data_IF_442519218837
#
_entry.id   IF_442519218837
#
_cell.length_a   1.000
_cell.length_b   1.000
_cell.length_c   1.000
_cell.angle_alpha   90.00
_cell.angle_beta   90.00
_cell.angle_gamma   90.00
#
_symmetry.space_group_name_H-M   'P 1'
#
loop_
_entity.id
_entity.type
_entity.pdbx_description
1 polymer ?
#
# COMPACT_ATOMS: atom_id res chain seq x y z
N UNK A 1 32.57 9.26 20.41
CA UNK A 1 32.09 8.49 21.78
C UNK A 1 31.18 7.13 20.97
N UNK A 2 31.86 6.28 22.05
CA UNK A 2 30.73 4.34 21.32
C UNK A 2 29.67 5.52 22.29
N UNK A 3 28.58 4.83 20.64
CA UNK A 3 27.34 4.78 21.62
C UNK A 3 26.70 3.75 22.60
N UNK A 4 26.19 4.50 23.47
CA UNK A 4 25.69 3.37 24.74
C UNK A 4 24.19 2.71 24.10
N UNK A 5 24.59 1.12 24.57
CA UNK A 5 24.22 -0.04 23.96
C UNK A 5 22.55 0.23 23.94
N UNK A 6 21.84 0.11 23.00
CA UNK A 6 19.75 0.69 22.98
C UNK A 6 19.43 -0.43 24.03
N UNK A 7 18.71 -0.06 25.10
CA UNK A 7 17.94 -1.00 26.13
C UNK A 7 16.92 -1.40 25.52
N UNK A 8 15.88 -0.74 24.84
CA UNK A 8 14.80 -0.52 24.64
C UNK A 8 14.20 -0.31 22.83
N UNK A 9 13.30 -1.23 22.18
CA UNK A 9 13.02 -0.39 21.63
C UNK A 9 11.20 0.07 21.54
N UNK A 10 10.90 0.95 20.87
CA UNK A 10 9.86 1.37 20.97
C UNK A 10 8.95 1.16 18.91
N UNK A 11 8.56 0.46 18.94
CA UNK A 11 7.81 0.49 17.20
C UNK A 11 6.36 1.35 17.20
N UNK A 12 6.29 2.39 16.66
CA UNK A 12 4.84 2.60 16.80
C UNK A 12 4.06 2.90 14.99
N UNK A 13 3.28 1.67 15.40
CA UNK A 13 2.45 0.82 14.45
C UNK A 13 2.27 -0.50 14.74
N UNK A 14 1.36 -0.96 14.42
CA UNK A 14 0.99 -2.83 14.84
C UNK A 14 0.79 -3.13 13.44
N UNK A 15 0.91 -3.21 12.23
CA UNK A 15 0.82 -3.46 11.39
C UNK A 15 2.17 -4.40 10.51
N UNK A 16 1.75 -4.70 9.38
CA UNK A 16 3.56 -5.67 8.89
C UNK A 16 4.50 -4.70 9.03
N UNK A 17 4.69 -3.54 8.62
CA UNK A 17 6.31 -3.11 8.34
C UNK A 17 6.77 -2.85 10.49
N UNK A 18 5.69 -3.07 11.43
CA UNK A 18 6.20 -2.93 12.90
C UNK A 18 6.10 -4.41 13.20
N UNK A 19 5.45 -4.85 12.87
CA UNK A 19 6.10 -6.68 13.36
C UNK A 19 7.30 -6.95 12.64
N UNK A 20 6.91 -6.71 11.10
CA UNK A 20 8.36 -7.51 10.72
C UNK A 20 9.58 -6.42 11.25
N UNK A 21 9.64 -5.02 11.58
CA UNK A 21 10.83 -4.66 12.20
C UNK A 21 11.11 -4.71 13.71
N UNK A 22 10.14 -5.89 14.45
CA UNK A 22 10.33 -6.09 15.79
C UNK A 22 11.04 -7.40 15.65
N UNK A 23 10.49 -8.45 14.58
CA UNK A 23 11.17 -9.49 14.07
C UNK A 23 12.73 -9.26 13.73
N UNK A 24 12.92 -8.28 12.97
CA UNK A 24 14.28 -8.43 12.07
C UNK A 24 15.26 -7.49 13.05
N UNK A 25 14.73 -7.08 13.96
CA UNK A 25 15.23 -7.02 15.68
C UNK A 25 15.77 -8.18 16.13
N UNK A 26 14.89 -8.92 16.54
CA UNK A 26 15.11 -10.27 17.22
C UNK A 26 15.69 -11.19 16.38
N UNK A 27 15.91 -10.95 15.17
CA UNK A 27 16.63 -12.22 14.04
C UNK A 27 18.38 -11.67 14.24
N UNK A 28 18.58 -10.19 15.07
CA UNK A 28 20.19 -9.65 14.79
C UNK A 28 20.21 -9.39 16.24
N UNK A 29 19.80 -10.41 16.59
CA UNK A 29 20.41 -10.50 18.18
C UNK A 29 19.97 -9.18 19.47
N UNK A 30 18.74 -8.75 18.94
CA UNK A 30 18.29 -7.68 19.91
C UNK A 30 17.74 -8.65 21.09
N UNK A 31 18.49 -8.36 22.16
CA UNK A 31 17.87 -8.88 23.33
C UNK A 31 17.01 -8.02 24.39
N UNK A 32 16.88 -6.58 24.28
CA UNK A 32 16.27 -5.39 25.38
C UNK A 32 15.08 -6.23 24.85
N UNK A 33 14.10 -5.36 25.75
CA UNK A 33 12.42 -5.08 25.37
C UNK A 33 12.08 -4.57 24.51
N UNK A 34 10.76 -5.45 23.26
CA UNK A 34 10.18 -4.27 22.44
C UNK A 34 9.22 -4.19 22.62
N UNK A 35 8.56 -2.92 22.77
CA UNK A 35 6.77 -2.30 22.68
C UNK A 35 6.37 -2.33 21.13
N UNK A 36 5.32 -2.99 20.26
CA UNK A 36 4.79 -1.80 19.50
C UNK A 36 3.49 -1.56 20.02
N UNK A 37 3.28 -0.04 19.34
CA UNK A 37 1.60 0.10 19.69
C UNK A 37 1.25 0.27 18.43
N UNK A 38 -0.33 -0.16 18.42
CA UNK A 38 -1.19 -0.30 17.08
C UNK A 38 -2.10 0.59 17.64
N UNK A 39 -2.61 1.42 16.91
CA UNK A 39 -3.77 2.01 16.98
C UNK A 39 -5.52 1.68 16.58
N UNK A 40 -5.33 0.19 15.92
CA UNK A 40 -6.28 -0.64 15.59
C UNK A 40 -6.51 -1.62 16.98
N UNK A 41 -7.80 -1.93 17.03
CA UNK A 41 -7.62 -2.86 18.29
C UNK A 41 -7.82 -4.55 17.99
N UNK A 42 -7.31 -4.84 16.82
CA UNK A 42 -6.84 -5.99 16.35
C UNK A 42 -5.63 -6.13 16.49
N UNK A 43 -5.32 -7.76 16.62
CA UNK A 43 -3.94 -8.12 15.89
C UNK A 43 -3.54 -7.74 14.67
N UNK A 44 -2.24 -7.81 14.01
CA UNK A 44 -1.82 -7.21 12.54
C UNK A 44 -2.67 -8.40 12.14
N UNK A 45 -2.91 -7.96 10.90
CA UNK A 45 -3.66 -8.77 9.44
C UNK A 45 -3.19 -8.46 8.54
N UNK A 46 -3.19 -9.22 7.32
CA UNK A 46 -2.74 -8.98 5.89
C UNK A 46 -4.17 -7.47 5.16
N UNK A 47 -3.39 -6.42 5.49
CA UNK A 47 -4.46 -5.34 4.45
C UNK A 47 -4.61 -5.84 3.23
N UNK A 48 -3.63 -6.29 2.28
CA UNK A 48 -4.32 -6.74 0.99
C UNK A 48 -5.80 -7.87 0.53
N UNK A 49 -5.98 -8.33 1.79
CA UNK A 49 -7.20 -9.24 1.60
C UNK A 49 -8.13 -8.70 1.62
N UNK A 50 -8.12 -7.15 2.46
CA UNK A 50 -9.46 -6.34 2.32
C UNK A 50 -10.56 -6.27 1.43
N UNK A 51 -9.57 -5.97 0.10
CA UNK A 51 -10.12 -5.74 -1.26
C UNK A 51 -10.57 -6.74 -1.78
N UNK A 52 -10.40 -8.03 -1.53
CA UNK A 52 -10.02 -9.56 -2.11
C UNK A 52 -11.10 -10.53 -1.40
N UNK A 53 -10.31 -11.21 -1.00
CA UNK A 53 -10.99 -12.59 0.04
C UNK A 53 -11.66 -11.71 1.03
N UNK A 54 -11.68 -10.99 1.57
CA UNK A 54 -12.96 -10.71 3.07
C UNK A 54 -13.55 -10.16 2.64
N UNK A 55 -14.03 -9.37 1.43
CA UNK A 55 -15.10 -9.05 0.66
C UNK A 55 -16.03 -9.85 0.09
N UNK A 56 -15.19 -11.04 -0.88
CA UNK A 56 -16.16 -11.99 -1.73
C UNK A 56 -16.31 -13.18 -0.91
N UNK A 57 -15.81 -13.54 0.53
CA UNK A 57 -16.37 -15.13 1.05
C UNK A 57 -16.38 -14.81 1.98
N UNK A 58 -18.09 -15.48 2.31
CA UNK A 58 -18.34 -14.88 3.65
C UNK A 58 -18.30 -15.24 4.93
N UNK A 59 -17.29 -16.80 4.85
CA UNK A 59 -16.77 -17.25 5.39
C UNK A 59 -15.26 -17.39 6.11
N UNK A 60 -14.77 -16.22 5.60
CA UNK A 60 -13.38 -15.46 5.75
C UNK A 60 -14.11 -14.14 6.64
N UNK A 61 -13.77 -14.46 8.34
CA UNK A 61 -13.41 -13.60 8.83
C UNK A 61 -12.18 -12.74 9.47
N UNK A 62 -12.40 -12.26 10.71
CA UNK A 62 -11.04 -11.70 10.79
C UNK A 62 -9.90 -12.02 11.44
N UNK A 63 -10.03 -13.51 11.64
CA UNK A 63 -8.66 -14.61 12.55
C UNK A 63 -8.22 -14.68 11.20
N UNK A 64 -8.83 -15.34 10.11
CA UNK A 64 -8.54 -15.99 9.13
C UNK A 64 -7.49 -14.85 8.08
N UNK A 65 -6.93 -13.93 7.77
CA UNK A 65 -6.31 -12.90 7.96
C UNK A 65 -5.19 -12.20 8.95
N UNK A 66 -4.78 -12.89 9.97
CA UNK A 66 -4.28 -12.16 11.00
C UNK A 66 -3.01 -13.11 10.61
N UNK A 67 -1.79 -12.14 10.35
CA UNK A 67 -0.45 -12.21 10.41
C UNK A 67 -0.11 -13.22 12.30
N UNK A 68 0.44 -14.09 11.28
CA UNK A 68 1.09 -14.77 12.90
C UNK A 68 2.50 -14.40 13.27
N UNK A 69 2.18 -13.72 14.48
CA UNK A 69 3.89 -13.09 14.55
C UNK A 69 4.22 -14.05 15.50
N UNK A 70 5.36 -14.87 14.75
CA UNK A 70 6.10 -15.85 15.90
C UNK A 70 7.22 -14.66 16.84
N UNK A 71 6.39 -14.06 17.30
CA UNK A 71 7.16 -12.99 18.01
C UNK A 71 7.20 -13.12 19.82
N UNK A 72 7.78 -14.10 19.90
CA UNK A 72 8.03 -14.41 21.24
C UNK A 72 8.67 -13.36 22.32
N UNK A 73 8.20 -12.85 22.85
CA UNK A 73 9.18 -11.70 23.10
C UNK A 73 9.09 -10.30 23.11
N UNK A 74 8.07 -9.96 22.58
CA UNK A 74 7.53 -9.05 21.90
C UNK A 74 6.14 -8.51 22.87
N UNK A 75 6.79 -7.13 23.14
CA UNK A 75 4.71 -6.62 23.82
C UNK A 75 4.18 -6.14 22.32
N UNK A 76 2.78 -6.79 22.37
CA UNK A 76 2.25 -5.97 21.36
C UNK A 76 1.21 -5.55 22.40
N UNK A 77 0.52 -4.30 21.81
CA UNK A 77 -0.32 -3.18 22.40
C UNK A 77 -1.30 -2.21 21.81
N UNK A 78 -2.11 -3.29 21.12
CA UNK A 78 -3.48 -3.01 20.12
C UNK A 78 -4.60 -1.98 20.99
N UNK A 79 -5.14 -1.26 19.82
CA UNK A 79 -5.61 -0.04 20.53
C UNK A 79 -5.41 1.34 21.26
N UNK A 80 -3.56 1.47 21.00
CA UNK A 80 -3.31 2.48 21.57
C UNK A 80 -2.29 3.34 20.52
N UNK A 81 -3.07 4.53 20.33
CA UNK A 81 -2.57 5.86 19.27
C UNK A 81 -1.80 6.74 20.15
N UNK A 82 -0.65 6.62 19.03
CA UNK A 82 0.23 7.65 19.51
C UNK A 82 0.04 8.87 19.05
N UNK A 83 -0.27 10.15 20.10
CA UNK A 83 -1.04 11.35 19.46
C UNK A 83 0.44 12.50 19.71
N UNK A 84 1.63 12.37 19.99
CA UNK A 84 2.64 13.57 19.88
C UNK A 84 4.33 12.55 20.06
N UNK A 85 5.20 13.05 19.53
CA UNK A 85 6.49 12.82 20.28
C UNK A 85 7.63 14.00 20.45
N UNK A 86 8.33 14.02 21.73
CA UNK A 86 9.10 14.90 21.80
C UNK A 86 10.37 14.91 21.83
N UNK A 87 11.10 14.75 21.00
CA UNK A 87 12.41 14.78 21.05
C UNK A 87 13.41 14.79 21.48
N UNK A 88 13.04 15.74 22.16
CA UNK A 88 14.24 16.91 23.58
C UNK A 88 13.98 16.13 24.48
N UNK A 89 13.16 15.30 24.91
CA UNK A 89 12.82 14.66 26.14
C UNK A 89 12.31 12.95 25.89
N UNK A 90 12.82 12.80 24.61
CA UNK A 90 12.21 11.09 24.07
C UNK A 90 10.69 10.66 24.98
N UNK A 91 10.17 11.42 24.79
CA UNK A 91 8.86 10.92 25.01
C UNK A 91 7.31 10.60 23.97
N UNK A 92 7.08 9.85 24.17
CA UNK A 92 5.92 9.56 23.32
C UNK A 92 4.53 9.81 23.66
N UNK A 93 3.56 10.35 23.22
CA UNK A 93 1.93 11.00 23.76
C UNK A 93 1.17 9.83 23.35
N UNK A 94 1.08 9.28 24.44
CA UNK A 94 -0.06 7.79 23.69
C UNK A 94 -1.64 7.59 24.46
N UNK A 95 -2.30 7.88 23.44
CA UNK A 95 -3.97 7.87 24.00
C UNK A 95 -4.85 6.16 23.78
N UNK A 96 -4.73 5.56 24.72
CA UNK A 96 -6.10 4.60 24.51
C UNK A 96 -7.43 4.93 24.11
N UNK A 97 -7.35 4.15 22.75
CA UNK A 97 -8.62 4.20 21.78
C UNK A 97 -9.86 4.12 22.88
N UNK A 98 -10.31 3.51 23.27
CA UNK A 98 -11.45 2.81 23.73
C UNK A 98 -11.54 3.90 24.98
N UNK A 99 -10.83 3.96 26.11
CA UNK A 99 -11.14 4.77 27.21
C UNK A 99 -10.48 6.54 27.68
N UNK A 100 -9.73 7.20 26.37
CA UNK A 100 -9.02 8.42 26.06
C UNK A 100 -8.04 8.51 27.14
N UNK A 101 -7.41 7.21 27.45
CA UNK A 101 -6.38 8.00 28.73
C UNK A 101 -4.93 8.37 27.76
N UNK A 102 -4.77 9.37 28.74
CA UNK A 102 -3.17 9.69 27.92
C UNK A 102 -2.26 9.22 28.92
N UNK A 103 -1.22 8.84 28.33
CA UNK A 103 -0.16 8.23 29.86
C UNK A 103 1.45 8.46 28.13
N UNK A 104 2.53 8.59 29.04
CA UNK A 104 3.85 9.12 28.37
C UNK A 104 4.47 7.48 28.37
N UNK A 105 5.30 7.36 26.86
CA UNK A 105 5.94 6.32 26.93
C UNK A 105 7.31 7.05 26.33
N UNK A 106 8.53 6.68 27.34
CA UNK A 106 9.81 6.50 27.43
C UNK A 106 10.76 6.28 26.12
N UNK A 107 11.03 6.75 25.24
CA UNK A 107 11.91 5.83 24.02
C UNK A 107 13.67 6.00 24.13
N UNK A 108 13.69 4.73 23.69
CA UNK A 108 15.17 4.64 23.58
C UNK A 108 15.52 4.14 22.17
N UNK A 109 15.12 3.41 21.48
CA UNK A 109 15.17 3.77 20.02
C UNK A 109 13.47 3.84 19.52
N UNK A 110 13.46 4.20 18.57
CA UNK A 110 12.13 4.91 18.02
C UNK A 110 11.97 3.59 16.26
N UNK A 111 10.81 2.66 15.72
CA UNK A 111 10.80 2.52 14.48
C UNK A 111 9.47 3.48 14.16
N UNK A 112 9.00 4.36 13.42
CA UNK A 112 8.17 4.87 13.01
C UNK A 112 7.32 3.63 10.99
N UNK A 113 6.41 3.18 11.97
CA UNK A 113 5.55 2.02 11.35
C UNK A 113 4.34 2.28 10.78
N UNK A 114 4.19 4.21 11.36
CA UNK A 114 2.25 4.02 11.24
C UNK A 114 1.73 4.06 9.91
N UNK A 115 2.30 4.10 8.91
CA UNK A 115 1.77 3.44 7.33
C UNK A 115 0.72 5.22 7.04
N UNK A 116 -0.35 4.64 6.42
CA UNK A 116 -0.99 5.66 5.49
C UNK A 116 -2.58 5.65 5.85
N UNK A 117 -3.23 6.38 5.42
CA UNK A 117 -5.04 6.60 6.05
C UNK A 117 -5.73 6.63 5.03
N UNK A 118 -6.39 6.08 4.45
CA UNK A 118 -7.16 6.78 3.43
C UNK A 118 -7.76 7.98 3.32
N UNK A 119 -7.22 8.34 1.85
CA UNK A 119 -8.50 9.93 1.65
C UNK A 119 -9.84 9.89 1.84
N UNK A 120 -9.96 10.98 1.77
CA UNK A 120 -11.49 11.28 1.81
C UNK A 120 -11.82 12.39 0.89
N UNK A 121 -12.78 12.33 0.75
CA UNK A 121 -13.17 13.53 -0.15
C UNK A 121 -13.63 14.72 0.93
N UNK A 122 -12.80 15.89 -0.17
CA UNK A 122 -13.65 17.02 1.05
C UNK A 122 -15.17 17.72 0.48
N UNK A 123 -16.20 16.53 0.75
CA UNK A 123 -17.34 16.47 0.66
C UNK A 123 -18.19 15.83 1.88
N UNK A 124 -19.20 16.34 2.41
CA UNK A 124 -20.23 15.97 3.21
C UNK A 124 -20.49 14.43 2.96
N UNK A 125 -20.48 13.47 3.44
CA UNK A 125 -20.59 11.99 3.53
C UNK A 125 -21.53 11.75 4.35
N UNK A 126 -22.39 10.95 3.49
CA UNK A 126 -23.61 10.42 4.26
C UNK A 126 -23.55 9.06 4.40
N UNK A 127 -24.60 8.38 5.65
CA UNK A 127 -24.54 6.66 5.35
C UNK A 127 -24.54 6.19 4.08
N UNK A 128 -23.51 5.13 4.04
CA UNK A 128 -23.22 4.19 2.72
C UNK A 128 -22.15 4.69 2.12
N UNK A 129 -21.48 5.60 2.42
CA UNK A 129 -20.09 6.51 1.66
C UNK A 129 -19.34 5.46 2.81
N UNK A 130 -18.27 4.68 2.11
CA UNK A 130 -17.50 4.18 2.71
C UNK A 130 -15.78 4.57 2.26
N UNK A 131 -14.62 4.40 3.02
CA UNK A 131 -13.35 3.95 2.90
C UNK A 131 -12.97 2.84 3.12
N UNK A 132 -11.77 2.39 2.01
CA UNK A 132 -11.32 1.07 2.86
C UNK A 132 -9.83 1.10 3.14
N UNK A 133 -9.54 1.20 4.44
CA UNK A 133 -8.19 1.10 4.66
C UNK A 133 -7.68 0.08 6.08
N UNK A 134 -9.13 -0.08 6.76
CA UNK A 134 -8.75 -1.03 8.13
C UNK A 134 -9.76 -2.10 7.98
N UNK A 135 -9.62 -3.12 8.63
CA UNK A 135 -10.88 -4.42 9.24
C UNK A 135 -11.95 -3.52 9.67
N UNK A 136 -12.34 -2.94 9.88
CA UNK A 136 -13.71 -2.22 10.28
C UNK A 136 -13.70 -1.11 9.23
N UNK A 137 -13.47 -0.62 8.05
CA UNK A 137 -13.38 -0.13 7.14
C UNK A 137 -14.69 -1.37 6.05
N UNK A 138 -13.65 -2.66 6.13
CA UNK A 138 -14.05 -3.65 5.23
C UNK A 138 -15.47 -4.11 5.93
N UNK A 139 -15.01 -4.44 6.98
CA UNK A 139 -16.71 -5.13 7.74
C UNK A 139 -17.43 -4.36 7.73
N UNK A 140 -17.66 -3.32 7.63
CA UNK A 140 -18.98 -2.62 7.64
C UNK A 140 -18.91 -1.92 6.16
N UNK A 141 -18.07 -1.81 4.76
CA UNK A 141 -18.62 -1.74 3.70
C UNK A 141 -19.07 -3.42 3.13
N UNK A 142 -18.86 -4.77 3.44
CA UNK A 142 -18.79 -5.88 3.23
C UNK A 142 -20.31 -5.94 4.05
N UNK A 143 -21.06 -5.00 5.30
CA UNK A 143 -22.12 -5.40 5.36
C UNK A 143 -23.36 -5.03 4.54
N UNK A 144 -22.97 -3.55 4.36
CA UNK A 144 -23.71 -2.73 3.46
C UNK A 144 -23.54 -3.30 2.04
N UNK A 145 -22.53 -4.26 1.56
CA UNK A 145 -22.73 -4.88 0.29
C UNK A 145 -23.96 -6.08 0.61
N UNK A 146 -24.69 -6.48 1.68
CA UNK A 146 -25.81 -7.65 1.67
C UNK A 146 -26.99 -6.49 0.95
N UNK A 147 -27.84 -7.90 -0.03
CA UNK A 147 -29.27 -7.50 -0.25
C UNK A 147 -29.06 -7.01 -1.72
N UNK A 148 -27.86 -6.73 -2.59
CA UNK A 148 -27.26 -6.91 -3.96
C UNK A 148 -27.94 -5.32 -4.35
N UNK A 149 -26.51 -4.02 -3.48
CA UNK A 149 -26.89 -3.02 -4.12
C UNK A 149 -26.38 -2.67 -5.26
N UNK A 150 -26.84 -1.28 -5.83
CA UNK A 150 -26.04 -0.84 -6.94
C UNK A 150 -24.94 -0.08 -6.54
N UNK A 151 -23.61 -0.30 -6.67
CA UNK A 151 -21.81 0.04 -5.58
C UNK A 151 -21.54 0.66 -6.85
N UNK A 152 -21.29 2.16 -6.31
CA UNK A 152 -20.55 3.48 -7.40
C UNK A 152 -19.18 3.21 -6.44
N UNK A 153 -17.92 2.56 -7.10
CA UNK A 153 -16.53 2.90 -6.36
C UNK A 153 -15.72 4.37 -7.41
N UNK A 154 -15.87 5.17 -6.02
CA UNK A 154 -14.82 6.38 -6.43
C UNK A 154 -13.37 6.29 -6.90
N UNK A 155 -12.70 6.44 -7.55
CA UNK A 155 -11.17 6.21 -7.81
C UNK A 155 -10.87 5.04 -8.61
N UNK A 156 -10.20 4.79 -9.79
CA UNK A 156 -10.05 3.47 -10.71
C UNK A 156 -8.13 3.26 -10.14
N UNK A 157 -7.82 3.23 -8.83
CA UNK A 157 -6.24 3.16 -8.65
C UNK A 157 -6.83 1.72 -8.28
N UNK A 158 -5.56 1.32 -7.34
CA UNK A 158 -5.32 -0.35 -7.27
C UNK A 158 -6.65 -1.06 -6.64
N UNK A 159 -6.92 -0.29 -5.06
CA UNK A 159 -7.90 -1.05 -4.19
C UNK A 159 -9.30 -0.60 -5.23
N UNK A 160 -9.73 0.76 -5.70
CA UNK A 160 -10.77 0.68 -6.52
C UNK A 160 -11.43 -0.17 -7.33
N UNK A 161 -10.13 -0.78 -8.30
CA UNK A 161 -9.77 -1.55 -9.47
C UNK A 161 -10.20 -3.05 -8.50
N UNK A 162 -9.77 -3.19 -7.65
CA UNK A 162 -9.83 -4.68 -7.18
C UNK A 162 -10.94 -5.01 -6.16
N UNK A 163 -11.49 -4.00 -5.55
CA UNK A 163 -13.16 -3.44 -5.26
C UNK A 163 -13.99 -3.63 -6.25
N UNK A 164 -13.54 -2.93 -7.58
CA UNK A 164 -14.72 -3.29 -8.70
C UNK A 164 -15.25 -4.68 -8.76
N UNK A 165 -14.02 -5.38 -9.16
CA UNK A 165 -13.97 -6.73 -9.57
C UNK A 165 -14.46 -7.46 -8.47
N UNK A 166 -14.26 -7.42 -7.01
CA UNK A 166 -14.31 -8.17 -6.09
C UNK A 166 -16.14 -8.18 -5.82
N UNK A 167 -16.76 -6.80 -6.26
CA UNK A 167 -18.00 -6.43 -6.14
C UNK A 167 -18.98 -7.06 -7.64
N UNK A 168 -17.93 -6.95 -8.49
CA UNK A 168 -18.75 -7.89 -9.49
C UNK A 168 -18.56 -9.63 -9.32
N UNK A 169 -17.60 -10.12 -8.97
CA UNK A 169 -17.15 -11.46 -8.55
C UNK A 169 -18.71 -11.95 -7.81
N UNK A 170 -19.04 -11.11 -6.94
CA UNK A 170 -20.43 -11.18 -5.49
C UNK A 170 -21.79 -10.87 -6.77
N UNK A 171 -21.38 -10.59 -8.32
CA UNK A 171 -22.62 -10.27 -8.96
C UNK A 171 -23.94 -8.98 -8.89
N UNK A 172 -22.78 -7.97 -8.05
CA UNK A 172 -23.46 -6.59 -7.88
C UNK A 172 -23.37 -5.73 -9.15
N UNK A 173 -23.88 -4.61 -9.34
CA UNK A 173 -24.28 -3.81 -10.13
C UNK A 173 -23.02 -2.58 -9.77
N UNK A 174 -21.87 -2.26 -10.63
CA UNK A 174 -20.84 -1.87 -10.16
C UNK A 174 -20.07 -0.52 -11.57
N UNK A 175 -20.49 0.69 -10.84
CA UNK A 175 -19.81 1.48 -11.62
C UNK A 175 -18.75 2.07 -11.08
N UNK A 176 -17.43 2.29 -11.90
CA UNK A 176 -16.20 2.90 -11.46
C UNK A 176 -15.95 4.27 -11.77
N UNK A 177 -16.04 5.37 -11.50
CA UNK A 177 -15.92 6.31 -11.34
C UNK A 177 -13.96 6.60 -11.14
N UNK A 178 -13.92 7.64 -12.30
CA UNK A 178 -12.03 7.91 -12.25
C UNK A 178 -12.20 9.39 -12.85
N UNK A 179 -11.68 10.50 -12.33
CA UNK A 179 -11.36 11.54 -12.61
C UNK A 179 -9.97 11.85 -13.92
N UNK A 180 -9.19 10.39 -14.27
CA UNK A 180 -8.28 10.46 -15.12
C UNK A 180 -9.29 9.97 -16.08
N UNK A 181 -8.25 9.52 -17.64
CA UNK A 181 -8.77 9.34 -18.84
C UNK A 181 -8.57 7.94 -18.97
N UNK A 182 -8.44 6.60 -17.87
CA UNK A 182 -8.46 5.82 -18.02
C UNK A 182 -7.58 5.09 -16.01
N UNK A 183 -8.29 3.73 -15.86
CA UNK A 183 -8.03 3.27 -14.45
C UNK A 183 -5.98 2.88 -14.73
N UNK A 184 -5.70 3.76 -13.53
CA UNK A 184 -4.35 3.63 -13.15
C UNK A 184 -3.32 3.88 -13.71
N UNK A 185 -3.88 5.03 -15.03
CA UNK A 185 -2.81 5.92 -15.61
C UNK A 185 -1.99 6.67 -15.42
N UNK A 186 -2.27 7.12 -14.28
CA UNK A 186 -1.17 7.86 -13.62
C UNK A 186 0.16 6.73 -12.78
N UNK A 187 -0.19 5.41 -12.62
CA UNK A 187 0.84 4.80 -11.84
C UNK A 187 1.54 4.13 -13.04
N UNK A 188 0.92 3.10 -13.85
CA UNK A 188 0.89 2.69 -15.42
C UNK A 188 1.39 3.31 -16.87
N UNK A 189 0.91 4.43 -16.93
CA UNK A 189 0.70 4.87 -18.61
C UNK A 189 -0.63 4.87 -19.11
N UNK A 190 -1.06 5.32 -19.95
CA UNK A 190 -2.23 5.20 -20.59
C UNK A 190 -2.14 3.53 -21.45
N UNK A 191 -1.25 2.89 -21.96
CA UNK A 191 -1.44 1.99 -22.63
C UNK A 191 -1.98 1.25 -21.77
N UNK A 192 -1.35 0.96 -20.56
CA UNK A 192 -1.93 -0.08 -19.41
C UNK A 192 -3.37 0.20 -18.98
N UNK A 193 -3.70 1.72 -18.89
CA UNK A 193 -4.74 2.13 -18.23
C UNK A 193 -5.32 1.83 -19.36
N UNK A 194 -5.93 1.81 -21.13
CA UNK A 194 -6.70 1.64 -21.71
C UNK A 194 -7.21 -0.12 -21.78
N UNK A 195 -6.23 -0.76 -21.37
CA UNK A 195 -6.05 -2.35 -21.41
C UNK A 195 -7.05 -2.84 -20.26
N UNK A 196 -6.53 -2.16 -18.91
CA UNK A 196 -7.41 -2.26 -18.25
C UNK A 196 -8.93 -1.70 -18.19
N UNK A 197 -9.31 -0.61 -18.54
CA UNK A 197 -10.63 -0.10 -18.97
C UNK A 197 -11.26 -1.08 -19.87
N UNK A 198 -10.77 -1.78 -20.79
CA UNK A 198 -11.37 -2.97 -21.38
C UNK A 198 -11.75 -4.04 -20.66
N UNK A 199 -10.78 -4.49 -19.19
CA UNK A 199 -10.93 -5.52 -18.33
C UNK A 199 -12.05 -5.29 -17.97
N UNK A 200 -12.40 -3.95 -17.23
CA UNK A 200 -13.62 -3.41 -16.61
C UNK A 200 -14.81 -3.50 -17.25
N UNK A 201 -15.02 -3.34 -18.26
CA UNK A 201 -15.86 -3.17 -19.36
C UNK A 201 -16.13 -4.69 -19.35
N UNK A 202 -15.57 -5.49 -19.92
CA UNK A 202 -15.63 -7.17 -20.53
C UNK A 202 -16.03 -8.10 -19.32
N UNK A 203 -16.45 -7.58 -18.13
CA UNK A 203 -16.87 -8.33 -16.63
C UNK A 203 -18.01 -7.30 -16.26
N UNK A 204 -18.55 -6.53 -17.24
CA UNK A 204 -19.41 -5.69 -16.59
C UNK A 204 -19.37 -4.53 -16.27
N UNK A 205 -18.58 -4.13 -15.72
CA UNK A 205 -18.31 -2.80 -14.61
C UNK A 205 -18.41 -1.63 -15.78
N UNK A 206 -19.65 -0.82 -15.50
CA UNK A 206 -19.70 0.42 -16.10
C UNK A 206 -18.71 1.23 -15.65
N UNK A 207 -17.92 1.81 -16.70
CA UNK A 207 -16.82 3.40 -16.54
C UNK A 207 -17.49 4.91 -16.36
N UNK A 208 -17.05 5.46 -15.68
CA UNK A 208 -17.22 6.84 -16.06
C UNK A 208 -15.72 7.20 -15.64
N UNK A 209 -15.33 8.05 -17.28
CA UNK A 209 -13.82 8.36 -16.70
C UNK A 209 -13.69 9.77 -17.48
N UNK A 210 -12.83 10.54 -16.94
CA UNK A 210 -12.65 11.93 -17.12
C UNK A 210 -13.69 13.31 -16.30
N UNK A 211 -14.39 12.34 -15.21
CA UNK A 211 -15.44 12.84 -14.33
C UNK A 211 -14.74 12.99 -12.55
N UNK A 212 -14.53 14.14 -11.67
CA UNK A 212 -14.47 13.93 -10.59
C UNK A 212 -15.91 13.93 -10.08
N UNK A 213 -15.47 13.88 -8.60
CA UNK A 213 -17.02 13.89 -7.54
C UNK A 213 -16.90 15.17 -7.17
N UNK A 214 -18.42 15.61 -7.46
CA UNK A 214 -18.73 17.12 -7.30
C UNK A 214 -19.63 16.52 -5.56
N UNK A 215 -19.99 16.03 -5.21
CA UNK A 215 -20.81 15.74 -4.07
C UNK A 215 -21.81 14.04 -3.88
N UNK A 216 -22.37 13.81 -3.16
CA UNK A 216 -23.39 12.85 -2.96
C UNK A 216 -24.51 13.00 -3.17
N UNK A 217 -25.67 12.17 -3.47
CA UNK A 217 -26.92 12.36 -3.53
C UNK A 217 -27.64 11.59 -2.02
N UNK A 218 -28.98 11.44 -1.50
CA UNK A 218 -29.31 11.29 -0.70
C UNK A 218 -29.74 12.40 0.88
N UNK A 219 -30.74 11.72 1.59
CA UNK A 219 -31.25 12.48 2.85
C UNK A 219 -30.76 11.36 3.39
N UNK A 220 -29.54 11.44 4.43
CA UNK A 220 -28.78 10.53 5.30
C UNK A 220 -28.17 9.80 4.75
N UNK A 221 -28.79 8.96 3.55
CA UNK A 221 -28.24 7.74 3.44
C UNK A 221 -28.13 8.04 1.68
N UNK A 222 -26.77 7.73 0.90
CA UNK A 222 -25.93 7.64 0.02
C UNK A 222 -27.29 7.16 -0.95
N UNK A 223 -27.70 7.75 -1.92
CA UNK A 223 -28.55 7.40 -3.45
C UNK A 223 -27.74 7.60 -5.06
N UNK A 224 -26.48 8.53 -5.05
CA UNK A 224 -25.81 8.41 -5.64
C UNK A 224 -24.82 9.33 -5.61
N UNK A 225 -23.52 9.45 -7.05
CA UNK A 225 -22.62 10.38 -6.86
C UNK A 225 -22.90 10.89 -8.00
N UNK A 226 -22.78 12.27 -7.67
CA UNK A 226 -22.86 13.41 -8.47
C UNK A 226 -21.61 14.10 -8.98
N UNK A 227 -21.51 13.69 -10.18
CA UNK A 227 -20.23 14.28 -10.65
C UNK A 227 -19.76 15.69 -10.80
N UNK A 228 -18.77 16.03 -11.20
CA UNK A 228 -18.39 17.25 -12.08
C UNK A 228 -19.00 17.55 -13.00
N UNK A 229 -19.12 16.96 -14.02
CA UNK A 229 -19.86 17.38 -15.30
C UNK A 229 -21.51 17.29 -14.76
N UNK A 230 -21.73 17.58 -14.10
CA UNK A 230 -23.58 17.22 -13.88
C UNK A 230 -24.29 16.35 -14.04
N UNK A 231 -23.27 15.06 -13.93
CA UNK A 231 -24.29 13.82 -14.32
C UNK A 231 -23.94 13.42 -12.38
N UNK A 232 -25.32 12.41 -12.22
CA UNK A 232 -25.58 11.32 -11.43
C UNK A 232 -25.25 10.06 -11.69
N UNK A 233 -24.09 9.57 -10.85
CA UNK A 233 -24.14 7.77 -11.04
C UNK A 233 -25.10 7.81 -9.34
N UNK A 234 -26.17 6.31 -10.13
CA UNK A 234 -26.92 6.04 -8.87
C UNK A 234 -26.36 4.74 -8.57
N UNK A 235 -26.59 4.97 -6.88
CA UNK A 235 -25.63 3.87 -6.24
C UNK A 235 -26.79 4.09 -4.95
N UNK A 236 -26.52 2.97 -4.40
CA UNK A 236 -26.85 2.90 -3.03
C UNK A 236 -25.97 2.35 -1.78
N UNK A 237 -24.52 2.36 -2.42
CA UNK A 237 -23.27 2.22 -1.44
C UNK A 237 -22.13 2.45 -2.19
N UNK A 238 -21.54 3.07 -2.01
CA UNK A 238 -20.18 3.91 -2.59
C UNK A 238 -18.87 3.51 -2.06
N UNK A 239 -17.96 3.18 -2.55
CA UNK A 239 -16.39 3.08 -1.96
C UNK A 239 -15.53 4.50 -2.80
N UNK A 240 -15.00 5.00 -2.30
CA UNK A 240 -14.15 6.23 -2.12
C UNK A 240 -12.59 5.98 -2.16
N UNK A 241 -11.87 5.11 -3.05
CA UNK A 241 -10.43 4.71 -3.01
C UNK A 241 -9.69 5.43 -4.09
N UNK A 242 -9.58 7.28 -3.07
CA UNK A 242 -9.16 8.45 -3.97
C UNK A 242 -7.17 8.02 -3.56
N UNK A 243 -6.82 7.27 -3.02
CA UNK A 243 -5.41 7.25 -2.52
C UNK A 243 -5.56 7.51 -0.97
N UNK A 244 -4.50 7.26 -0.64
CA UNK A 244 -4.15 7.55 0.67
C UNK A 244 -3.33 8.72 1.09
N UNK A 245 -2.94 8.90 2.34
CA UNK A 245 -2.10 9.98 3.04
C UNK A 245 -0.98 9.75 4.03
N UNK A 246 0.14 9.41 4.21
CA UNK A 246 0.78 9.07 5.12
C UNK A 246 0.77 9.53 6.81
N UNK A 247 0.54 8.65 7.65
CA UNK A 247 -0.05 8.61 8.82
C UNK A 247 1.19 9.44 10.18
N UNK A 248 1.40 10.86 9.70
CA UNK A 248 1.85 11.96 10.26
C UNK A 248 1.49 12.59 11.26
N UNK A 249 0.56 12.90 11.28
CA UNK A 249 -0.09 13.95 11.93
C UNK A 249 0.13 14.28 13.38
N UNK A 250 0.85 12.81 13.76
CA UNK A 250 1.08 12.85 15.28
C UNK A 250 2.78 13.29 15.93
N UNK A 251 3.43 13.10 14.36
CA UNK A 251 5.01 13.86 14.46
C UNK A 251 5.02 15.48 13.95
N UNK A 252 3.43 15.86 13.59
CA UNK A 252 4.27 17.46 14.05
C UNK A 252 4.53 18.12 15.00
N UNK A 253 5.25 18.98 15.09
CA UNK A 253 5.79 19.89 16.06
C UNK A 253 7.15 19.09 16.56
N UNK A 254 7.48 18.24 16.18
CA UNK A 254 8.43 16.85 17.18
C UNK A 254 10.01 17.53 16.41
N UNK A 255 9.65 18.13 15.12
CA UNK A 255 11.32 18.51 14.74
C UNK A 255 11.53 17.46 13.48
N UNK A 256 10.95 16.61 13.70
CA UNK A 256 11.20 15.44 12.33
C UNK A 256 11.10 16.12 10.63
N UNK A 257 11.89 15.87 10.07
CA UNK A 257 11.08 16.53 8.81
C UNK A 257 10.36 15.21 8.32
N UNK A 258 9.28 16.00 8.17
CA UNK A 258 7.73 15.70 7.15
C UNK A 258 7.55 16.36 5.81
N UNK A 259 7.57 15.65 4.94
CA UNK A 259 6.96 15.72 3.80
C UNK A 259 6.56 14.46 2.83
N UNK A 260 5.33 14.16 2.43
CA UNK A 260 4.89 13.61 1.83
C UNK A 260 4.73 12.35 2.65
N UNK A 261 5.24 11.98 3.96
CA UNK A 261 5.61 11.36 4.84
C UNK A 261 6.99 11.51 5.69
N UNK A 262 7.95 10.53 6.29
CA UNK A 262 8.51 10.70 7.23
C UNK A 262 9.97 10.89 5.91
N UNK A 263 10.82 11.76 6.55
CA UNK A 263 11.82 12.18 5.13
C UNK A 263 12.93 11.48 5.89
N UNK A 264 13.56 10.16 5.13
CA UNK A 264 14.27 9.37 5.94
C UNK A 264 15.74 9.28 4.78
N UNK A 265 16.98 9.29 5.53
CA UNK A 265 18.16 9.12 4.86
C UNK A 265 18.15 7.55 3.78
N UNK A 266 18.91 7.46 3.64
CA UNK A 266 19.42 6.41 2.32
C UNK A 266 19.28 5.04 2.99
N UNK A 267 19.28 4.81 4.20
CA UNK A 267 19.78 4.04 5.47
C UNK A 267 18.43 3.74 6.21
N UNK A 268 17.29 4.52 5.68
CA UNK A 268 15.99 4.87 6.32
C UNK A 268 16.15 5.67 7.80
N UNK A 269 17.26 6.21 8.39
CA UNK A 269 17.25 6.57 9.73
C UNK A 269 16.61 7.75 9.22
N UNK A 270 16.12 8.52 10.45
CA UNK A 270 15.29 10.04 10.85
C UNK A 270 16.02 10.98 11.73
N UNK A 271 16.74 10.48 12.17
CA UNK A 271 17.55 10.92 13.64
C UNK A 271 18.10 9.93 14.55
N UNK A 272 18.92 10.22 15.35
CA UNK A 272 19.56 9.17 16.11
C UNK A 272 18.64 8.75 16.95
N UNK A 273 19.10 7.24 16.63
CA UNK A 273 18.53 6.09 17.25
C UNK A 273 16.90 5.97 16.60
N UNK A 274 16.54 6.56 15.88
CA UNK A 274 15.16 6.82 15.11
C UNK A 274 14.77 6.45 13.18
N UNK A 275 14.23 5.50 12.94
CA UNK A 275 14.54 5.21 12.02
C UNK A 275 12.83 4.54 11.27
N UNK A 276 12.31 5.04 9.94
CA UNK A 276 10.92 4.86 9.86
C UNK A 276 10.99 3.79 8.96
N UNK A 277 10.08 2.52 8.38
CA UNK A 277 9.57 1.78 7.49
C UNK A 277 7.97 1.91 7.19
N UNK A 278 8.10 0.95 5.81
CA UNK A 278 6.38 1.14 5.08
C UNK A 278 5.36 2.34 5.23
N UNK A 279 4.65 2.47 4.24
CA UNK A 279 4.14 3.83 3.91
C UNK A 279 4.37 4.68 4.22
N UNK A 280 4.78 5.09 5.09
CA UNK A 280 4.80 6.58 6.29
C UNK A 280 6.32 6.73 5.68
N UNK A 281 6.84 6.10 5.53
CA UNK A 281 8.86 6.37 4.90
C UNK A 281 8.85 6.50 3.50
N UNK A 282 9.60 8.09 3.37
CA UNK A 282 9.69 8.54 2.38
C UNK A 282 11.46 8.99 2.22
N UNK A 283 12.41 7.83 1.44
CA UNK A 283 13.28 8.26 1.30
C UNK A 283 14.30 8.65 -0.25
N UNK A 284 15.41 8.64 0.01
CA UNK A 284 15.91 9.08 -1.75
C UNK A 284 15.93 7.46 -2.41
N UNK A 285 15.64 7.35 -3.35
CA UNK A 285 15.80 6.30 -4.25
C UNK A 285 17.32 6.63 -4.84
N UNK A 286 17.87 4.92 -4.56
CA UNK A 286 19.13 4.13 -4.92
C UNK A 286 20.02 5.38 -5.96
N UNK A 287 18.95 4.71 -7.16
CA UNK A 287 19.78 5.20 -8.19
C UNK A 287 19.77 6.77 -9.10
N UNK A 288 18.55 7.31 -8.12
CA UNK A 288 18.57 8.87 -9.10
C UNK A 288 18.50 9.84 -8.26
N UNK A 289 18.36 9.51 -6.81
CA UNK A 289 18.56 10.53 -5.21
C UNK A 289 17.18 10.62 -5.29
N UNK A 290 16.08 10.28 -5.70
CA UNK A 290 14.79 11.02 -6.39
C UNK A 290 13.96 10.61 -4.80
N UNK A 291 13.54 11.46 -4.13
CA UNK A 291 12.71 11.09 -2.78
C UNK A 291 11.46 10.19 -3.21
N UNK A 292 10.93 9.10 -2.67
CA UNK A 292 9.49 8.25 -3.29
C UNK A 292 9.22 8.18 -1.80
N UNK A 293 8.28 7.76 -2.21
CA UNK A 293 7.20 6.79 -0.78
C UNK A 293 6.30 6.15 -1.63
N UNK A 294 6.29 4.71 -1.26
CA UNK A 294 5.84 3.46 -1.98
C UNK A 294 5.04 2.57 -1.14
N UNK A 295 3.74 2.61 -1.46
CA UNK A 295 2.74 2.01 -0.50
C UNK A 295 2.44 0.38 -1.05
N UNK A 296 3.47 -0.48 -1.19
CA UNK A 296 3.57 -1.51 -1.27
C UNK A 296 3.87 -2.71 -0.23
N UNK A 297 3.59 -3.66 0.28
CA UNK A 297 3.37 -4.54 0.93
C UNK A 297 5.16 -5.55 1.18
N UNK A 298 5.22 -5.75 0.13
CA UNK A 298 6.69 -6.21 -0.03
C UNK A 298 7.88 -5.33 0.67
N UNK A 299 7.65 -3.52 -0.06
CA UNK A 299 8.43 -2.76 0.16
C UNK A 299 7.99 -2.40 1.94
N UNK A 300 7.19 -2.62 2.43
CA UNK A 300 7.16 -2.32 3.61
C UNK A 300 7.86 -3.69 4.81
N UNK A 301 7.43 -4.60 4.29
CA UNK A 301 8.66 -5.70 4.98
C UNK A 301 10.03 -5.46 5.05
N UNK A 302 10.51 -5.04 3.89
CA UNK A 302 11.77 -5.04 2.99
C UNK A 302 12.57 -3.84 3.95
N UNK A 303 11.71 -2.35 4.08
CA UNK A 303 11.94 -1.22 4.84
C UNK A 303 11.94 -1.51 6.32
N UNK A 304 11.40 -2.35 7.04
CA UNK A 304 11.36 -3.23 8.11
C UNK A 304 11.90 -3.48 8.61
N UNK A 305 12.82 -4.72 7.94
CA UNK A 305 14.07 -5.52 7.84
C UNK A 305 15.49 -4.76 8.08
N UNK A 306 15.44 -3.81 6.74
CA UNK A 306 16.74 -2.60 6.64
C UNK A 306 16.44 -2.08 7.64
N UNK A 307 15.53 -1.33 7.99
CA UNK A 307 15.49 0.10 9.33
C UNK A 307 15.68 -0.75 10.81
N UNK A 308 15.46 -2.40 10.89
CA UNK A 308 15.79 -2.35 12.14
C UNK A 308 17.52 -3.07 12.34
N UNK A 309 18.02 -3.17 11.02
CA UNK A 309 19.70 -3.24 10.93
C UNK A 309 20.18 -1.88 11.04
N UNK A 310 19.37 -0.83 10.66
CA UNK A 310 19.77 0.61 10.62
C UNK A 310 19.72 1.20 11.96
N UNK A 311 18.73 0.75 12.77
CA UNK A 311 18.87 1.25 14.58
C UNK A 311 19.81 0.38 15.21
N UNK A 312 19.95 -0.58 14.79
CA UNK A 312 21.23 -1.88 15.56
C UNK A 312 22.68 -1.30 15.20
N UNK A 313 22.86 -0.64 13.58
CA UNK A 313 24.14 -0.49 13.40
C UNK A 313 24.66 0.40 14.67
N UNK A 314 26.14 0.59 14.79
CA UNK A 314 26.78 1.94 14.83
C UNK A 314 26.81 2.90 14.41
N UNK A 315 27.06 3.95 14.85
CA UNK A 315 26.70 5.48 13.70
C UNK A 315 27.47 5.45 12.45
N UNK A 316 26.75 6.09 11.55
CA UNK A 316 27.48 5.86 10.12
C UNK A 316 28.07 4.68 9.61
N UNK A 317 27.41 3.65 10.34
CA UNK A 317 27.49 1.86 9.61
C UNK A 317 26.51 1.74 8.96
N UNK A 318 25.68 2.04 9.14
CA UNK A 318 24.15 1.38 8.18
C UNK A 318 24.34 1.58 6.67
N UNK A 319 23.82 0.69 5.84
CA UNK A 319 23.78 0.30 4.86
C UNK A 319 22.13 0.44 3.98
N UNK A 320 22.62 1.66 2.83
CA UNK A 320 21.74 2.20 1.80
C UNK A 320 20.38 1.31 1.50
N UNK A 321 19.09 1.64 1.43
CA UNK A 321 18.05 0.27 1.39
C UNK A 321 17.85 0.73 0.00
N UNK A 322 18.24 -0.24 -0.51
CA UNK A 322 18.50 -0.41 -2.27
C UNK A 322 17.23 -2.01 -2.76
N UNK A 323 16.62 -2.31 -2.07
CA UNK A 323 16.01 -3.49 -2.51
C UNK A 323 14.73 -2.58 -3.51
N UNK A 324 15.08 -3.85 -4.46
CA UNK A 324 13.67 -3.34 -5.78
C UNK A 324 12.65 -3.72 -5.01
N UNK A 325 11.52 -2.79 -5.13
CA UNK A 325 9.97 -2.87 -4.85
C UNK A 325 9.42 -3.73 -5.91
N UNK A 326 8.23 -4.11 -4.95
CA UNK A 326 7.02 -5.23 -5.93
C UNK A 326 6.07 -5.15 -5.50
N UNK A 327 4.86 -4.94 -6.19
CA UNK A 327 3.32 -4.69 -6.19
C UNK A 327 2.75 -5.74 -6.87
N UNK A 328 1.77 -6.51 -6.57
CA UNK A 328 0.79 -7.01 -7.03
C UNK A 328 -0.93 -6.57 -7.18
N UNK A 329 -1.42 -6.78 -8.03
CA UNK A 329 -3.11 -6.60 -8.13
C UNK A 329 -3.74 -7.77 -8.66
N UNK A 330 -4.52 -8.47 -7.86
CA UNK A 330 -5.78 -9.12 -8.54
C UNK A 330 -6.80 -8.70 -8.86
N UNK A 331 -7.27 -8.58 -10.08
CA UNK A 331 -8.47 -7.91 -11.26
C UNK A 331 -8.89 -9.05 -11.93
N UNK A 332 -10.18 -9.63 -11.34
CA UNK A 332 -10.97 -10.51 -12.62
C UNK A 332 -10.11 -11.61 -12.55
N UNK A 333 -10.29 -12.08 -13.64
CA UNK A 333 -8.85 -13.15 -14.74
C UNK A 333 -7.60 -12.62 -14.62
N UNK A 334 -7.36 -11.15 -14.27
CA UNK A 334 -6.07 -10.62 -14.35
C UNK A 334 -4.99 -10.17 -13.29
N UNK A 335 -3.70 -11.44 -13.18
CA UNK A 335 -2.92 -10.51 -11.92
C UNK A 335 -2.15 -9.98 -12.67
N UNK A 336 -2.14 -8.83 -11.98
CA UNK A 336 -0.90 -7.44 -12.35
C UNK A 336 0.34 -8.05 -10.84
N UNK A 337 1.68 -8.03 -11.83
CA UNK A 337 2.96 -7.97 -11.04
C UNK A 337 4.27 -6.70 -11.58
N UNK A 338 4.19 -6.05 -10.68
CA UNK A 338 4.88 -4.83 -11.14
C UNK A 338 5.96 -4.79 -9.95
N UNK A 339 7.23 -4.91 -10.86
CA UNK A 339 8.16 -4.91 -9.94
C UNK A 339 9.24 -3.75 -10.47
N UNK A 340 9.64 -2.94 -9.45
CA UNK A 340 10.42 -1.84 -9.82
C UNK A 340 9.45 -0.25 -9.68
N UNK A 341 10.02 0.76 -9.43
CA UNK A 341 8.93 2.01 -8.97
C UNK A 341 8.93 3.07 -10.60
N UNK A 342 8.07 2.64 -11.83
CA UNK A 342 7.98 4.08 -12.73
C UNK A 342 7.60 5.16 -12.55
N UNK A 343 8.39 6.13 -13.07
CA UNK A 343 8.26 7.39 -12.79
C UNK A 343 7.12 8.14 -14.00
N UNK A 344 6.56 9.46 -13.92
CA UNK A 344 5.85 10.11 -14.79
C UNK A 344 7.14 10.24 -16.06
N UNK A 345 6.74 10.14 -17.24
CA UNK A 345 7.81 9.99 -18.36
C UNK A 345 8.36 9.14 -18.78
N UNK A 346 8.16 8.17 -17.86
CA UNK A 346 8.97 6.46 -17.98
C UNK A 346 8.79 6.01 -19.85
N UNK A 347 9.23 5.66 -20.37
CA UNK A 347 8.51 5.09 -21.78
C UNK A 347 8.26 3.89 -20.93
N UNK A 348 6.83 3.51 -21.81
CA UNK A 348 6.33 1.89 -21.56
C UNK A 348 6.42 1.44 -22.75
N UNK A 349 6.85 0.02 -22.90
CA UNK A 349 6.87 -0.81 -24.13
C UNK A 349 6.80 -2.40 -24.08
N UNK A 350 5.77 -3.03 -24.99
CA UNK A 350 5.46 -4.15 -24.52
C UNK A 350 6.62 -5.16 -24.75
N UNK A 351 7.03 -5.93 -24.11
CA UNK A 351 8.28 -6.67 -24.97
C UNK A 351 8.21 -8.23 -24.88
N UNK A 352 6.98 -8.22 -24.48
CA UNK A 352 6.63 -9.91 -24.38
C UNK A 352 5.18 -9.81 -24.40
N UNK A 353 4.92 -11.12 -25.35
CA UNK A 353 3.15 -10.85 -25.40
C UNK A 353 2.18 -9.92 -26.01
N UNK A 354 0.87 -10.00 -25.36
CA UNK A 354 0.09 -9.34 -25.47
C UNK A 354 -1.50 -9.46 -24.90
N UNK A 355 -1.11 -7.85 -24.35
CA UNK A 355 -1.57 -7.07 -23.55
C UNK A 355 -3.47 -7.61 -23.67
N UNK A 356 -3.89 -7.67 -24.95
CA UNK A 356 -5.40 -7.67 -25.09
C UNK A 356 -5.77 -9.88 -24.71
N UNK A 357 -4.44 -10.26 -24.95
CA UNK A 357 -4.46 -11.92 -24.55
C UNK A 357 -4.66 -11.90 -22.82
N UNK A 358 -3.95 -10.71 -22.09
CA UNK A 358 -3.90 -10.12 -20.76
C UNK A 358 -2.21 -11.29 -20.22
N UNK A 359 -1.84 -11.70 -21.15
CA UNK A 359 -0.32 -12.21 -20.85
C UNK A 359 0.57 -11.50 -21.65
N UNK A 360 1.34 -10.51 -20.63
CA UNK A 360 2.33 -9.75 -21.48
C UNK A 360 3.29 -9.23 -20.23
N UNK A 361 4.53 -8.99 -20.80
CA UNK A 361 5.08 -8.05 -19.93
C UNK A 361 5.29 -6.87 -20.50
N UNK A 362 5.42 -5.25 -19.83
CA UNK A 362 5.18 -4.27 -19.80
C UNK A 362 6.68 -3.95 -19.48
N UNK A 363 7.73 -3.36 -20.09
CA UNK A 363 9.33 -2.71 -19.77
C UNK A 363 8.92 -0.84 -19.92
N UNK A 364 9.23 -0.27 -18.34
CA UNK A 364 9.56 0.69 -18.22
C UNK A 364 10.71 1.07 -18.23
N UNK A 365 11.36 2.44 -19.40
CA UNK A 365 12.32 2.53 -19.37
C UNK A 365 12.59 3.86 -18.93
N UNK A 366 13.90 4.78 -18.65
CA UNK A 366 13.99 6.29 -18.72
C UNK A 366 15.68 6.60 -19.02
N UNK A 367 15.89 6.60 -20.22
CA UNK A 367 16.90 6.90 -20.40
C UNK A 367 17.97 5.86 -21.07
N UNK A 368 16.85 4.84 -21.70
CA UNK A 368 17.08 3.39 -22.19
C UNK A 368 17.44 2.37 -20.92
N UNK A 369 17.95 2.67 -19.68
CA UNK A 369 17.55 2.35 -18.80
C UNK A 369 16.20 1.43 -18.47
N UNK A 370 16.05 -0.05 -18.03
CA UNK A 370 14.88 -0.84 -17.26
C UNK A 370 14.75 -0.11 -15.65
N UNK A 371 14.21 0.89 -15.46
CA UNK A 371 13.11 0.92 -14.45
C UNK A 371 12.17 0.53 -13.63
N UNK A 372 11.38 -0.27 -14.16
CA UNK A 372 10.17 -1.19 -14.26
C UNK A 372 9.87 -2.34 -14.79
N UNK A 373 9.05 -3.30 -14.56
CA UNK A 373 8.24 -4.07 -15.61
C UNK A 373 7.05 -4.79 -15.21
N UNK A 374 6.04 -4.65 -15.71
CA UNK A 374 4.86 -4.86 -15.26
C UNK A 374 4.30 -6.21 -16.11
N UNK A 375 4.25 -7.13 -14.99
CA UNK A 375 3.52 -8.08 -15.87
C UNK A 375 1.91 -8.66 -15.43
N UNK A 376 1.80 -9.07 -16.46
CA UNK A 376 0.40 -9.47 -16.47
C UNK A 376 0.29 -10.88 -17.05
N UNK A 377 -0.85 -11.70 -16.32
CA UNK A 377 -0.75 -12.91 -15.45
C UNK A 377 1.31 -13.65 -16.37
N UNK A 378 1.93 -13.33 -15.81
CA UNK A 378 3.35 -13.71 -16.78
C UNK A 378 4.33 -13.99 -15.27
N UNK A 379 3.89 -14.49 -14.27
CA UNK A 379 4.51 -14.81 -12.76
C UNK A 379 5.36 -15.69 -12.88
N UNK A 380 5.53 -16.32 -13.92
CA UNK A 380 7.23 -17.17 -14.79
C UNK A 380 8.21 -16.31 -14.35
N UNK A 381 8.08 -14.90 -15.32
CA UNK A 381 8.59 -14.57 -15.70
C UNK A 381 9.26 -13.19 -14.21
N UNK A 382 8.27 -13.27 -13.38
CA UNK A 382 8.99 -12.42 -12.13
C UNK A 382 10.17 -12.47 -11.58
N UNK A 383 10.90 -13.09 -11.61
CA UNK A 383 12.27 -13.67 -11.28
C UNK A 383 13.10 -12.79 -11.98
N UNK A 384 13.32 -13.20 -13.16
CA UNK A 384 13.96 -12.67 -14.19
C UNK A 384 14.34 -11.01 -14.35
N UNK A 385 12.88 -10.44 -14.22
CA UNK A 385 12.51 -8.93 -14.17
C UNK A 385 12.80 -7.86 -13.30
N UNK A 386 12.76 -8.94 -11.81
CA UNK A 386 13.61 -8.63 -10.65
C UNK A 386 14.92 -8.55 -10.91
N UNK A 387 15.56 -9.38 -11.53
CA UNK A 387 16.81 -9.44 -11.23
C UNK A 387 17.11 -7.94 -12.19
N UNK A 388 16.69 -8.12 -13.52
CA UNK A 388 17.43 -6.98 -14.73
C UNK A 388 16.67 -5.92 -14.17
N UNK A 389 15.58 -5.94 -13.14
CA UNK A 389 15.19 -4.07 -13.01
C UNK A 389 16.21 -3.90 -11.86
N UNK A 390 16.59 -4.69 -10.83
CA UNK A 390 17.59 -4.61 -9.62
C UNK A 390 18.66 -4.23 -10.52
N UNK A 391 19.35 -4.65 -11.24
CA UNK A 391 20.68 -4.14 -12.40
C UNK A 391 20.81 -3.14 -13.13
N UNK A 392 19.43 -2.95 -13.36
CA UNK A 392 19.49 -1.95 -14.51
C UNK A 392 19.88 -2.12 -15.51
N UNK A 393 20.23 -3.39 -16.26
CA UNK A 393 20.62 -4.24 -17.21
C UNK A 393 19.17 -3.68 -18.09
N UNK A 394 19.60 -3.24 -19.06
CA UNK A 394 18.71 -3.57 -20.09
C UNK A 394 18.31 -4.63 -20.60
N UNK A 395 17.12 -5.11 -21.12
CA UNK A 395 16.53 -6.35 -20.77
C UNK A 395 16.65 -7.21 -22.73
N UNK A 396 17.65 -6.83 -23.30
CA UNK A 396 18.30 -7.35 -24.32
C UNK A 396 19.01 -8.95 -23.99
N UNK A 397 18.71 -8.99 -22.79
CA UNK A 397 19.28 -10.60 -21.94
C UNK A 397 17.97 -11.29 -21.85
N UNK A 398 16.90 -10.73 -21.68
CA UNK A 398 15.49 -11.26 -21.56
C UNK A 398 14.92 -11.73 -22.41
N UNK A 399 14.89 -10.64 -23.39
CA UNK A 399 13.93 -10.79 -24.84
C UNK A 399 13.98 -11.35 -26.07
N UNK A 400 15.39 -12.24 -25.67
CA UNK A 400 15.91 -13.11 -27.11
C UNK A 400 15.87 -14.61 -26.94
N UNK A 401 14.37 -14.72 -25.70
CA UNK A 401 14.26 -16.39 -25.89
C UNK A 401 12.44 -16.37 -26.14
N UNK A 402 11.94 -16.47 -27.39
CA UNK A 402 10.59 -16.82 -27.60
C UNK A 402 10.50 -17.82 -26.93
N UNK A 403 9.09 -17.91 -26.21
CA UNK A 403 8.98 -18.87 -25.14
C UNK A 403 8.58 -19.97 -26.26
N UNK A 404 8.82 -21.46 -25.40
CA UNK A 404 8.74 -21.95 -26.21
C UNK A 404 7.07 -22.92 -26.63
N UNK A 405 7.06 -22.68 -28.00
CA UNK A 405 5.53 -22.98 -28.63
C UNK A 405 5.23 -24.72 -28.11
N UNK A 406 4.06 -24.79 -27.73
CA UNK A 406 3.79 -26.14 -26.79
C UNK A 406 3.73 -26.69 -28.38
N UNK A 407 4.11 -28.00 -28.79
CA UNK A 407 4.13 -28.89 -29.37
C UNK A 407 2.98 -29.71 -29.45
N UNK A 408 1.56 -29.17 -30.46
CA UNK A 408 0.76 -30.09 -30.14
C UNK A 408 1.24 -31.61 -30.07
N UNK A 409 1.13 -32.61 -28.82
CA UNK A 409 0.55 -33.62 -28.75
C UNK A 409 -0.39 -34.49 -30.24
N UNK A 410 0.83 -35.40 -30.55
CA UNK A 410 -0.21 -36.02 -31.59
C UNK A 410 -1.34 -37.12 -31.22
#
# INVERSE_FOLDING_TARGET
MARDRLRHVTVVGGSAAGLAAAHGLRQRGFDGPITVFGDEPWAAYQRPALSKRFLTSPDIGPDDILLRADAEDVTLEPGVRATGLDLGTRRLRLRDTHGGVERHHTVDGLVIATGATARRLPVDTPEGVHVLRTLADAAAFRADLAGSPRVAVVGAGFVGSEVASSCRALGLDVTLVEAGTAPMARALGDVVGAELAALHREHGTRLRLGAGVAGFTGDGRVTGVRLTDGHVVPADVVLVGVGARPATGWLEGSGLPLEDGVVCGPDLAVADRIVAAGDVARWPHHRDGALIRVEHWDNALRQADAAAATLLAPAGAASPFTATTMFWSDQYDCKLQLVGHPLPGDEATVVEGDPRERRCVIAYRRAGELTAALLCNSPHRLRAYRQAVATGHTASGAADAPPPVPQAAP
#
